data_IF_208886533247
#
_entry.id   IF_208886533247
#
_cell.length_a   1.000
_cell.length_b   1.000
_cell.length_c   1.000
_cell.angle_alpha   90.00
_cell.angle_beta   90.00
_cell.angle_gamma   90.00
#
_symmetry.space_group_name_H-M   'P 1'
#
loop_
_entity.id
_entity.type
_entity.pdbx_description
1 polymer ?
#
# COMPACT_ATOMS: atom_id res chain seq x y z
N UNK A 1 25.27 -48.59 -23.55
CA UNK A 1 24.96 -48.01 -22.99
C UNK A 1 24.34 -47.90 -22.47
N UNK A 2 24.64 -47.01 -22.00
CA UNK A 2 24.21 -46.32 -21.51
C UNK A 2 23.62 -45.32 -21.03
N UNK A 3 23.18 -44.44 -21.10
CA UNK A 3 22.35 -43.73 -20.97
C UNK A 3 22.58 -42.76 -20.23
N UNK A 4 21.80 -42.29 -20.14
CA UNK A 4 22.16 -41.06 -19.77
C UNK A 4 21.14 -40.47 -19.57
N UNK A 5 21.01 -40.12 -18.95
CA UNK A 5 19.94 -39.42 -18.86
C UNK A 5 20.26 -38.27 -18.31
N UNK A 6 19.59 -37.65 -18.57
CA UNK A 6 19.48 -36.61 -18.31
C UNK A 6 18.88 -35.60 -17.96
N UNK A 7 18.58 -35.28 -17.25
CA UNK A 7 17.77 -34.14 -16.68
C UNK A 7 17.49 -33.53 -16.69
N UNK A 8 17.27 -33.10 -17.39
CA UNK A 8 16.96 -31.59 -17.22
C UNK A 8 16.79 -31.18 -16.29
N UNK A 9 16.06 -31.18 -15.70
CA UNK A 9 16.09 -30.16 -14.98
C UNK A 9 15.44 -29.14 -15.13
N UNK A 10 14.73 -28.78 -15.36
CA UNK A 10 14.05 -27.74 -15.03
C UNK A 10 13.69 -27.01 -14.25
N UNK A 11 14.77 -26.19 -13.92
CA UNK A 11 14.35 -25.82 -12.74
C UNK A 11 13.14 -24.40 -13.13
N UNK A 12 12.00 -24.30 -12.80
CA UNK A 12 11.24 -23.56 -13.10
C UNK A 12 11.39 -22.55 -11.90
N UNK A 13 11.73 -21.76 -12.05
CA UNK A 13 11.78 -20.54 -11.05
C UNK A 13 10.76 -19.79 -10.96
N UNK A 14 10.62 -19.71 -10.19
CA UNK A 14 9.62 -18.93 -10.33
C UNK A 14 9.56 -17.78 -9.86
N UNK A 15 9.76 -17.01 -9.66
CA UNK A 15 9.70 -15.95 -9.54
C UNK A 15 8.56 -15.88 -8.96
N UNK A 16 8.53 -15.62 -7.94
CA UNK A 16 7.81 -15.40 -7.09
C UNK A 16 7.24 -13.97 -6.99
N UNK A 17 7.66 -13.52 -7.12
CA UNK A 17 7.03 -12.91 -7.41
C UNK A 17 5.90 -12.09 -6.82
N UNK A 18 6.20 -11.90 -5.93
CA UNK A 18 5.21 -11.46 -5.07
C UNK A 18 4.28 -10.83 -5.82
N UNK A 19 3.52 -10.54 -6.29
CA UNK A 19 2.50 -10.21 -6.71
C UNK A 19 1.85 -9.96 -6.00
N UNK A 20 1.97 -8.41 -5.43
CA UNK A 20 1.17 -7.72 -4.82
C UNK A 20 0.08 -7.65 -5.66
N UNK A 21 -1.07 -8.14 -5.32
CA UNK A 21 -2.49 -7.99 -5.71
C UNK A 21 -2.75 -6.35 -5.63
N UNK A 22 -2.13 -5.86 -6.35
CA UNK A 22 -2.57 -4.54 -7.05
C UNK A 22 -3.81 -4.09 -7.75
N UNK A 23 -4.23 -3.16 -6.71
CA UNK A 23 -6.00 -3.41 -6.93
C UNK A 23 -6.40 -1.95 -7.64
N UNK A 24 -7.41 -1.26 -8.45
CA UNK A 24 -7.32 0.17 -8.40
C UNK A 24 -8.32 0.51 -7.07
N UNK A 25 -8.07 1.78 -6.97
CA UNK A 25 -8.44 2.22 -5.66
C UNK A 25 -9.51 2.43 -5.15
N UNK A 26 -10.69 2.22 -6.93
CA UNK A 26 -11.91 2.32 -6.30
C UNK A 26 -12.89 1.33 -5.96
N UNK A 27 -12.01 -0.26 -6.48
CA UNK A 27 -12.19 -1.58 -5.33
C UNK A 27 -11.83 -1.94 -4.34
N UNK A 28 -11.32 -1.00 -3.84
CA UNK A 28 -10.59 -1.40 -2.40
C UNK A 28 -11.95 -2.43 -1.46
N UNK A 29 -13.10 -1.61 -1.69
CA UNK A 29 -14.48 -2.13 -0.66
C UNK A 29 -14.55 -3.52 -1.36
N UNK A 30 -13.93 -3.74 -1.96
CA UNK A 30 -14.08 -5.40 -2.51
C UNK A 30 -12.59 -6.17 -2.14
N UNK A 31 -12.13 -5.63 -1.11
CA UNK A 31 -10.80 -6.16 -1.01
C UNK A 31 -10.57 -6.42 0.04
N UNK A 32 -11.96 -5.96 1.52
CA UNK A 32 -11.26 -6.29 2.50
C UNK A 32 -10.92 -7.19 3.39
N UNK A 33 -9.75 -7.10 4.45
CA UNK A 33 -8.82 -8.57 4.79
C UNK A 33 -7.83 -9.12 3.64
N UNK A 34 -7.36 -8.48 2.16
CA UNK A 34 -6.23 -8.45 1.94
C UNK A 34 -5.54 -7.69 2.28
N UNK A 35 -3.49 -8.39 1.71
CA UNK A 35 -3.19 -7.27 1.70
C UNK A 35 -3.26 -6.82 0.03
N UNK A 36 -2.70 -5.46 0.40
CA UNK A 36 -2.99 -5.50 -1.80
C UNK A 36 -1.81 -4.35 -1.72
N UNK A 37 -1.82 -3.71 -2.57
CA UNK A 37 -1.18 -2.55 -2.94
C UNK A 37 -2.07 -1.84 -4.07
N UNK A 38 -2.02 -0.15 -3.34
CA UNK A 38 -2.90 0.97 -3.96
C UNK A 38 -2.53 1.82 -4.53
N UNK A 39 -2.08 2.28 -6.27
CA UNK A 39 -1.48 3.34 -6.37
C UNK A 39 -3.14 4.56 -7.08
N UNK A 40 -2.19 5.41 -6.57
CA UNK A 40 -3.66 6.63 -6.72
C UNK A 40 -3.03 8.04 -6.82
N UNK A 41 -3.55 9.02 -6.56
CA UNK A 41 -3.31 10.39 -6.21
C UNK A 41 -3.74 10.68 -4.61
N UNK A 42 -2.66 11.39 -4.16
CA UNK A 42 -3.20 11.66 -2.64
C UNK A 42 -3.66 12.96 -2.90
N UNK A 43 -5.26 13.14 -1.49
CA UNK A 43 -5.83 14.66 -2.05
C UNK A 43 -5.54 15.28 -0.96
N UNK A 44 -4.99 15.05 0.35
CA UNK A 44 -4.96 15.32 1.25
C UNK A 44 -4.27 14.46 2.55
N UNK A 45 -3.73 15.54 3.26
CA UNK A 45 -2.79 15.08 4.43
C UNK A 45 -3.71 15.63 5.49
N UNK A 46 -3.71 14.86 6.69
CA UNK A 46 -4.13 15.44 8.18
C UNK A 46 -3.26 15.21 9.03
N UNK A 47 -2.76 15.68 9.77
CA UNK A 47 -1.64 15.55 10.92
C UNK A 47 -2.53 15.70 11.94
N UNK A 48 -3.01 14.93 12.66
CA UNK A 48 -3.21 15.37 13.72
C UNK A 48 -2.28 15.12 15.13
N UNK A 49 -2.53 15.24 16.85
CA UNK A 49 -1.65 14.85 17.43
C UNK A 49 -1.19 13.10 17.16
N UNK A 50 -2.45 12.54 17.36
CA UNK A 50 -1.89 11.21 17.28
C UNK A 50 -2.12 10.56 16.22
N UNK A 51 -2.58 10.67 15.40
CA UNK A 51 -2.30 9.98 14.03
C UNK A 51 -2.36 10.86 13.02
N UNK A 52 -1.95 10.64 11.58
CA UNK A 52 -1.66 11.44 10.63
C UNK A 52 -2.52 10.37 9.14
N UNK A 53 -3.31 11.48 8.73
CA UNK A 53 -4.46 10.70 7.83
C UNK A 53 -3.51 10.94 6.55
N UNK A 54 -3.77 10.20 5.81
CA UNK A 54 -3.52 10.67 3.30
C UNK A 54 -4.60 9.95 3.38
N UNK A 55 -5.52 11.00 2.34
CA UNK A 55 -6.60 10.64 2.03
C UNK A 55 -6.50 10.29 0.23
N UNK A 56 -6.77 8.99 -0.08
CA UNK A 56 -6.44 8.44 -1.70
C UNK A 56 -7.73 8.94 -2.56
N UNK A 57 -7.59 9.38 -3.74
CA UNK A 57 -8.32 8.96 -4.79
C UNK A 57 -9.50 10.16 -4.71
N UNK A 58 -9.60 10.76 -3.77
CA UNK A 58 -10.46 11.93 -3.64
C UNK A 58 -10.10 12.60 -2.26
N UNK A 59 -11.05 13.84 -2.17
CA UNK A 59 -10.96 14.56 -0.87
C UNK A 59 -11.56 14.05 0.07
N UNK A 60 -11.24 13.59 1.02
CA UNK A 60 -12.40 13.93 2.23
C UNK A 60 -14.13 14.76 2.64
N UNK A 61 -14.19 13.96 2.43
CA UNK A 61 -14.75 12.72 3.19
C UNK A 61 -15.05 11.45 1.86
N UNK A 62 -14.93 12.00 0.71
CA UNK A 62 -15.23 11.39 -0.55
C UNK A 62 -14.15 10.26 -1.00
N UNK A 63 -13.11 10.25 0.15
CA UNK A 63 -11.84 9.84 -0.46
C UNK A 63 -12.17 7.74 -0.07
N UNK A 64 -12.05 7.28 -1.20
CA UNK A 64 -12.53 5.31 -1.24
C UNK A 64 -11.43 4.91 -0.37
N UNK A 65 -9.94 5.84 0.28
CA UNK A 65 -9.01 4.83 0.82
C UNK A 65 -8.24 5.95 1.50
N UNK A 66 -8.56 5.82 3.12
CA UNK A 66 -7.49 6.46 3.82
C UNK A 66 -6.05 5.73 4.13
N UNK A 67 -4.76 6.46 4.59
CA UNK A 67 -3.86 5.77 4.46
C UNK A 67 -3.47 6.12 6.36
N UNK A 68 -3.29 5.45 7.13
CA UNK A 68 -3.18 6.27 8.74
C UNK A 68 -2.09 5.69 8.88
N UNK A 69 -1.19 6.79 9.39
CA UNK A 69 -0.17 6.97 10.51
C UNK A 69 -0.27 7.20 11.71
N UNK A 70 -0.01 6.50 12.42
CA UNK A 70 0.21 6.63 14.05
C UNK A 70 1.23 7.16 14.22
N UNK A 71 1.13 8.04 15.14
CA UNK A 71 2.35 9.17 15.83
C UNK A 71 3.62 8.31 16.06
N UNK A 72 3.59 7.17 17.14
CA UNK A 72 4.92 6.58 17.19
C UNK A 72 5.63 6.34 16.03
N UNK A 73 4.86 6.23 14.49
CA UNK A 73 5.15 5.81 13.62
C UNK A 73 6.38 6.76 12.75
N UNK A 74 5.87 7.93 13.00
CA UNK A 74 5.86 9.01 12.34
C UNK A 74 7.79 9.59 12.07
N UNK A 75 8.07 9.01 13.18
CA UNK A 75 9.36 9.33 12.72
C UNK A 75 10.30 8.21 12.16
N UNK A 76 9.80 7.46 11.53
CA UNK A 76 10.29 6.55 10.47
C UNK A 76 10.30 7.47 9.49
N UNK A 77 9.29 8.35 9.12
CA UNK A 77 9.31 8.86 8.04
C UNK A 77 10.54 9.89 7.83
N UNK A 78 11.13 10.54 6.49
CA UNK A 78 11.89 11.38 6.44
C UNK A 78 11.82 12.71 6.41
N UNK A 79 10.67 13.06 7.12
CA UNK A 79 9.81 14.32 6.68
C UNK A 79 8.41 14.60 6.98
N UNK A 80 7.84 15.66 7.07
CA UNK A 80 6.85 15.84 7.46
C UNK A 80 5.97 15.05 6.21
N UNK A 81 4.52 14.45 6.89
CA UNK A 81 4.03 13.92 6.12
C UNK A 81 3.46 14.58 4.84
N UNK A 82 2.94 15.85 5.30
CA UNK A 82 2.40 16.68 3.87
C UNK A 82 3.57 16.65 2.85
N UNK A 83 4.70 17.29 3.52
CA UNK A 83 5.92 17.42 2.79
C UNK A 83 6.14 16.67 1.68
N UNK A 84 6.21 15.13 2.38
CA UNK A 84 6.48 13.84 1.39
C UNK A 84 5.57 13.20 0.52
N UNK A 85 4.23 13.84 0.64
CA UNK A 85 3.50 12.97 0.04
C UNK A 85 2.20 13.63 -0.42
N UNK A 86 2.06 15.30 -0.07
CA UNK A 86 0.67 15.51 -0.57
C UNK A 86 0.90 16.20 -2.41
N UNK A 87 -0.17 15.88 -2.68
CA UNK A 87 -0.60 15.71 -4.09
C UNK A 87 0.28 15.10 -5.20
N UNK A 88 1.01 13.84 -4.58
CA UNK A 88 1.59 13.31 -5.30
C UNK A 88 1.01 11.43 -5.52
N UNK A 89 1.33 10.87 -6.73
CA UNK A 89 1.08 10.02 -6.98
C UNK A 89 1.76 9.26 -6.47
N UNK A 90 0.65 8.18 -5.35
CA UNK A 90 1.63 7.25 -4.62
C UNK A 90 1.10 5.89 -4.70
N UNK A 91 1.76 4.57 -3.88
CA UNK A 91 1.30 3.33 -4.19
C UNK A 91 1.82 2.83 -3.35
N UNK A 92 0.86 2.52 -2.23
CA UNK A 92 0.44 1.64 -1.10
C UNK A 92 0.38 0.44 -0.77
N UNK A 93 1.21 -0.11 -0.09
CA UNK A 93 0.69 -1.27 0.29
C UNK A 93 0.48 -1.60 1.54
N UNK A 94 -0.50 -2.90 1.94
CA UNK A 94 -0.74 -3.30 3.33
C UNK A 94 -1.92 -3.73 3.33
N UNK A 95 -2.52 -4.24 4.63
CA UNK A 95 -3.51 -4.98 4.60
C UNK A 95 -5.00 -4.36 4.74
N UNK A 96 -5.69 -4.30 3.74
CA UNK A 96 -7.29 -3.13 4.11
C UNK A 96 -7.71 -3.78 5.24
N UNK A 97 -8.63 -3.13 6.02
CA UNK A 97 -9.07 -2.66 6.71
C UNK A 97 -10.13 -2.19 6.61
N UNK A 98 -11.70 -2.35 7.57
CA UNK A 98 -12.90 -1.24 7.71
C UNK A 98 -12.42 -0.85 8.99
N UNK A 99 -12.63 0.86 9.03
CA UNK A 99 -12.93 1.76 10.13
C UNK A 99 -14.16 2.56 10.02
N UNK A 100 -14.81 2.23 11.18
CA UNK A 100 -16.22 2.95 10.41
C UNK A 100 -16.75 2.73 9.15
N UNK A 101 -16.64 1.78 9.07
CA UNK A 101 -17.19 1.57 7.73
C UNK A 101 -16.53 1.88 6.57
N UNK A 102 -14.89 2.54 6.64
CA UNK A 102 -14.21 3.19 5.51
C UNK A 102 -12.85 2.20 5.40
N UNK A 103 -12.61 1.96 4.25
CA UNK A 103 -11.77 1.48 4.32
C UNK A 103 -10.45 2.32 4.53
N UNK A 104 -9.49 1.18 4.71
CA UNK A 104 -7.79 1.96 5.59
C UNK A 104 -6.75 1.26 5.46
N UNK A 105 -5.92 1.61 5.25
CA UNK A 105 -4.82 0.80 5.58
C UNK A 105 -3.72 1.64 6.65
N UNK A 106 -3.06 1.03 7.21
CA UNK A 106 -2.32 1.12 8.81
C UNK A 106 -0.97 1.12 8.22
N UNK A 107 -0.25 2.19 7.76
CA UNK A 107 1.43 1.49 7.29
C UNK A 107 2.18 2.44 8.76
N UNK A 108 3.36 1.70 9.23
CA UNK A 108 4.03 2.34 9.91
C UNK A 108 5.72 2.39 9.36
N UNK A 109 5.58 1.83 8.10
CA UNK A 109 7.27 2.06 7.57
C UNK A 109 7.14 2.65 6.18
N UNK A 110 8.17 3.65 6.01
CA UNK A 110 8.23 3.98 4.25
C UNK A 110 8.06 3.30 3.40
N UNK A 111 8.25 2.00 3.45
CA UNK A 111 8.74 1.36 2.59
C UNK A 111 7.48 0.80 2.45
N UNK A 112 6.03 1.12 2.60
CA UNK A 112 4.78 0.68 2.50
C UNK A 112 4.08 1.66 1.33
N UNK A 113 4.74 2.41 1.24
CA UNK A 113 4.05 4.04 0.33
C UNK A 113 5.38 4.14 -0.49
N UNK A 114 5.43 4.17 -1.44
CA UNK A 114 6.14 5.20 -2.71
C UNK A 114 5.60 5.85 -3.44
N UNK A 115 6.75 6.58 -3.61
CA UNK A 115 6.24 7.91 -5.08
C UNK A 115 6.30 7.10 -6.06
N UNK A 116 5.05 7.46 -7.21
CA UNK A 116 4.75 6.68 -7.92
C UNK A 116 6.12 7.63 -9.10
#
# INVERSE_FOLDING_TARGET
>A
MKKILLFAFAISIYSTAFCQNKIPVDSVSKHIGDSVTVCSKVYGVKSLEKVTFINVGATYPNSPLTIVIFAKDIPNFKGSIESLYADKNICVTGLLKLYKEKPEIIISDPGQIVIE
#
